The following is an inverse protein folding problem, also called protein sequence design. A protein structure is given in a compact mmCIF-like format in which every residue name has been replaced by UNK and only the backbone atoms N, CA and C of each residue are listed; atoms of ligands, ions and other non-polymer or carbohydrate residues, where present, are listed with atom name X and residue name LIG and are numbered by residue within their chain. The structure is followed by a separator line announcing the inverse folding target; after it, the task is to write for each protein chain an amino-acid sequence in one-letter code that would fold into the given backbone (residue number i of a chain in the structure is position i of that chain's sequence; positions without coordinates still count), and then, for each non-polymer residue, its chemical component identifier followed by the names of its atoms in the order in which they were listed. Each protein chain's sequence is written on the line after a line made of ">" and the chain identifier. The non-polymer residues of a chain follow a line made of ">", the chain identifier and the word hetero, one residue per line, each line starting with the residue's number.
data_IF_470988670200
#
_entry.id   IF_470988670200
#
_cell.length_a   1.000
_cell.length_b   1.000
_cell.length_c   1.000
_cell.angle_alpha   90.00
_cell.angle_beta   90.00
_cell.angle_gamma   90.00
#
_symmetry.space_group_name_H-M   'P 1'
#
loop_
_entity.id
_entity.type
_entity.pdbx_description
1 polymer ?
#
# COMPACT_ATOMS: atom_id res chain seq x y z
N UNK A 1 -19.13 11.63 7.95
CA UNK A 1 -18.51 10.89 7.17
C UNK A 1 -17.48 11.45 6.72
N UNK A 2 -16.01 10.75 6.98
CA UNK A 2 -15.05 11.11 6.51
C UNK A 2 -15.21 11.26 4.65
N UNK A 3 -15.21 12.79 4.26
CA UNK A 3 -14.53 12.91 2.79
C UNK A 3 -13.39 12.44 2.35
N UNK A 4 -13.22 11.50 1.23
CA UNK A 4 -12.27 11.23 0.55
C UNK A 4 -11.47 12.38 -0.11
N UNK A 5 -10.00 12.23 0.54
CA UNK A 5 -9.30 13.69 0.44
C UNK A 5 -8.51 13.15 -0.85
N UNK A 6 -7.98 14.06 -1.84
CA UNK A 6 -6.95 13.24 -2.73
C UNK A 6 -5.94 14.14 -2.24
N UNK A 7 -4.73 12.78 -2.34
CA UNK A 7 -3.38 12.64 -2.12
C UNK A 7 -2.43 13.52 -2.65
N UNK A 8 -1.94 14.90 -2.80
CA UNK A 8 -1.03 15.44 -3.15
C UNK A 8 -0.10 14.39 -4.21
N UNK A 9 0.41 13.39 -3.44
CA UNK A 9 0.97 12.41 -4.80
C UNK A 9 0.60 11.41 -5.35
N UNK A 10 0.47 11.20 -6.62
CA UNK A 10 0.38 9.97 -6.84
C UNK A 10 0.54 9.00 -6.42
N UNK A 11 1.64 8.73 -5.98
CA UNK A 11 2.22 7.28 -5.46
C UNK A 11 2.57 7.71 -3.93
N UNK A 12 2.93 6.59 -3.29
CA UNK A 12 3.09 6.32 -1.80
C UNK A 12 4.54 5.57 -1.85
N UNK A 13 5.62 5.89 -1.73
CA UNK A 13 6.72 5.23 -2.14
C UNK A 13 8.05 5.76 -0.22
N UNK A 14 7.52 6.33 -0.15
CA UNK A 14 7.97 7.12 1.56
C UNK A 14 7.05 7.36 2.32
N UNK A 15 7.29 7.63 3.39
CA UNK A 15 6.49 8.36 4.67
C UNK A 15 6.19 9.56 4.04
N UNK A 16 7.43 10.43 3.59
CA UNK A 16 7.47 11.68 3.04
C UNK A 16 6.76 12.14 2.07
N UNK A 17 6.17 11.30 1.39
CA UNK A 17 4.75 11.76 -0.10
C UNK A 17 3.67 12.06 0.61
N UNK A 18 3.80 11.59 2.31
CA UNK A 18 2.49 12.97 2.65
C UNK A 18 2.45 13.39 3.45
N UNK A 19 1.83 14.72 3.53
CA UNK A 19 1.62 15.76 4.55
C UNK A 19 1.15 15.51 6.12
N UNK A 20 1.15 16.18 7.18
CA UNK A 20 0.82 15.52 8.15
C UNK A 20 -0.75 15.70 8.31
N UNK A 21 -1.30 15.84 7.49
CA UNK A 21 -2.61 15.89 7.17
C UNK A 21 -3.08 15.15 6.65
N UNK A 22 -2.01 14.72 5.45
CA UNK A 22 -2.94 13.24 4.39
C UNK A 22 -2.54 12.19 5.45
N UNK A 23 -1.16 11.81 6.33
CA UNK A 23 -1.15 10.79 7.26
C UNK A 23 -2.08 10.75 8.72
N UNK A 24 -2.50 11.89 8.76
CA UNK A 24 -3.51 11.68 10.30
C UNK A 24 -5.01 10.80 9.18
N UNK A 25 -5.03 11.69 8.48
CA UNK A 25 -6.21 11.49 7.10
C UNK A 25 -6.58 9.81 7.19
N UNK A 26 -5.00 9.44 6.70
CA UNK A 26 -5.38 7.89 6.30
C UNK A 26 -5.40 6.95 7.71
N UNK A 27 -4.70 7.18 8.50
CA UNK A 27 -4.82 6.83 10.05
C UNK A 27 -6.24 6.61 10.66
N UNK A 28 -6.97 7.65 10.48
CA UNK A 28 -8.49 7.94 10.45
C UNK A 28 -9.14 7.23 9.58
N UNK A 29 -9.28 7.24 8.45
CA UNK A 29 -9.55 6.14 7.69
C UNK A 29 -9.41 4.55 7.53
N UNK A 30 -8.12 4.31 8.12
CA UNK A 30 -8.04 3.37 8.85
C UNK A 30 -8.74 2.22 9.92
N UNK A 31 -8.83 3.67 11.24
CA UNK A 31 -9.27 3.81 12.24
C UNK A 31 -11.00 2.75 12.05
N UNK A 32 -11.55 3.83 11.14
CA UNK A 32 -13.37 3.67 10.36
C UNK A 32 -13.29 2.45 9.83
N UNK A 33 -12.43 2.29 9.02
CA UNK A 33 -12.82 0.65 8.40
C UNK A 33 -12.35 -0.23 9.35
N UNK A 34 -11.65 -0.36 10.36
CA UNK A 34 -12.13 -1.37 11.57
C UNK A 34 -13.14 -1.40 12.23
N UNK A 35 -13.45 -0.39 12.65
CA UNK A 35 -14.66 0.26 12.99
C UNK A 35 -16.14 -0.52 12.33
N UNK A 36 -15.76 -0.48 10.82
CA UNK A 36 -17.08 -1.20 9.76
C UNK A 36 -17.93 -0.04 10.04
N UNK A 37 -17.12 1.21 9.89
CA UNK A 37 -18.01 2.28 9.78
C UNK A 37 -17.90 3.21 8.44
N UNK A 38 -17.01 2.60 7.29
CA UNK A 38 -17.08 2.84 5.93
C UNK A 38 -17.49 1.97 5.19
N UNK A 39 -18.57 2.32 4.13
CA UNK A 39 -18.54 1.33 3.01
C UNK A 39 -17.83 1.86 1.77
N UNK A 40 -16.82 2.10 1.58
CA UNK A 40 -16.15 1.90 0.60
C UNK A 40 -15.48 0.88 -0.33
N UNK A 41 -16.47 0.58 -1.72
CA UNK A 41 -15.48 -0.80 -2.38
C UNK A 41 -15.00 -0.01 -3.41
N UNK A 42 -14.22 -1.22 -3.84
CA UNK A 42 -13.28 -0.99 -4.93
C UNK A 42 -13.42 -1.89 -5.80
N UNK A 43 -14.99 -2.33 -6.35
CA UNK A 43 -15.45 -2.89 -7.31
C UNK A 43 -14.56 -2.87 -8.42
N UNK A 44 -14.26 -3.66 -9.36
CA UNK A 44 -13.73 -3.77 -10.30
C UNK A 44 -12.32 -3.21 -10.31
N UNK A 45 -11.72 -3.03 -9.08
CA UNK A 45 -10.47 -2.32 -9.01
C UNK A 45 -9.14 -3.73 -8.64
N UNK A 46 -8.19 -3.72 -9.60
CA UNK A 46 -7.09 -4.82 -9.50
C UNK A 46 -5.91 -3.62 -8.78
N UNK A 47 -5.86 -5.03 -8.11
CA UNK A 47 -4.15 -4.63 -7.25
C UNK A 47 -2.92 -5.45 -7.89
N UNK A 48 -2.19 -5.09 -8.74
CA UNK A 48 -0.81 -6.05 -9.13
C UNK A 48 -0.02 -5.85 -7.75
N UNK A 49 0.74 -7.11 -7.18
CA UNK A 49 1.59 -8.05 -6.32
C UNK A 49 2.71 -8.05 -6.85
N UNK A 50 3.72 -7.29 -6.72
CA UNK A 50 5.27 -7.55 -7.48
C UNK A 50 6.08 -7.75 -5.73
N UNK A 51 6.66 -9.02 -5.86
CA UNK A 51 7.16 -9.10 -4.47
C UNK A 51 8.69 -9.77 -4.69
N UNK A 52 9.79 -9.06 -4.63
CA UNK A 52 10.80 -9.60 -5.43
C UNK A 52 11.32 -10.22 -3.86
N UNK A 53 11.62 -9.99 -2.69
CA UNK A 53 11.63 -10.92 -1.28
C UNK A 53 10.50 -11.90 -1.28
N UNK A 54 10.54 -12.70 -0.44
CA UNK A 54 9.57 -13.74 0.30
C UNK A 54 8.84 -12.75 1.36
N UNK A 55 7.58 -12.57 1.37
CA UNK A 55 6.84 -11.95 2.15
C UNK A 55 5.35 -13.09 2.59
N UNK A 56 4.75 -13.52 3.79
CA UNK A 56 3.86 -13.57 3.95
C UNK A 56 2.96 -13.19 4.35
N UNK A 57 3.19 -12.00 5.98
CA UNK A 57 2.26 -11.01 6.20
C UNK A 57 2.14 -9.85 5.65
N UNK A 58 2.81 -9.05 4.59
CA UNK A 58 2.62 -8.14 4.03
C UNK A 58 1.85 -8.17 2.58
N UNK A 59 2.02 -9.74 1.77
CA UNK A 59 1.53 -10.12 0.34
C UNK A 59 -0.05 -10.33 1.37
N UNK A 60 -0.31 -11.42 1.98
CA UNK A 60 -1.79 -11.74 2.61
C UNK A 60 -2.77 -10.51 3.04
N UNK A 61 -2.03 -9.38 3.58
CA UNK A 61 -2.58 -8.10 3.84
C UNK A 61 -3.33 -7.43 2.89
N UNK A 62 -2.68 -7.37 1.98
CA UNK A 62 -2.78 -6.96 0.83
C UNK A 62 -4.09 -7.54 -0.20
N UNK A 63 -3.70 -8.53 -0.22
CA UNK A 63 -4.37 -9.83 -0.73
C UNK A 63 -6.20 -9.57 -0.15
N UNK A 64 -5.77 -9.66 1.48
CA UNK A 64 -7.28 -9.52 2.17
C UNK A 64 -7.81 -8.02 2.08
N UNK A 65 -6.73 -7.28 2.29
CA UNK A 65 -7.97 -5.77 2.38
C UNK A 65 -8.71 -5.72 1.27
N UNK A 66 -7.84 -6.11 -0.49
CA UNK A 66 -8.23 -5.96 -1.61
C UNK A 66 -9.75 -6.97 -1.83
N UNK A 67 -9.97 -7.75 -1.08
CA UNK A 67 -10.62 -8.70 -1.28
C UNK A 67 -12.41 -8.28 -0.43
N UNK A 68 -11.62 -7.91 1.17
CA UNK A 68 -12.97 -6.96 1.93
C UNK A 68 -13.47 -5.60 1.28
N UNK A 69 -12.70 -5.34 0.26
CA UNK A 69 -12.84 -3.97 -0.30
C UNK A 69 -13.54 -4.07 -1.62
N UNK A 70 -13.96 -5.24 -1.87
CA UNK A 70 -14.45 -5.70 -3.42
C UNK A 70 -13.89 -5.68 -4.73
N UNK A 71 -12.69 -5.47 -4.42
CA UNK A 71 -11.52 -5.84 -5.42
C UNK A 71 -10.76 -7.26 -5.65
N UNK A 72 -9.71 -7.17 -6.35
CA UNK A 72 -8.97 -8.17 -6.70
C UNK A 72 -7.72 -7.85 -6.66
N UNK A 73 -6.61 -9.39 -6.72
CA UNK A 73 -5.41 -8.83 -7.04
C UNK A 73 -5.09 -9.75 -7.98
N UNK A 74 -4.27 -9.28 -8.44
CA UNK A 74 -2.92 -10.01 -9.20
C UNK A 74 -1.49 -10.34 -8.72
N UNK A 75 -0.68 -11.61 -8.51
CA UNK A 75 0.22 -11.75 -7.80
C UNK A 75 1.41 -12.17 -8.64
N UNK A 76 2.44 -11.37 -8.90
CA UNK A 76 3.34 -11.51 -9.85
C UNK A 76 4.78 -11.98 -8.83
N UNK A 77 4.85 -13.39 -8.69
CA UNK A 77 6.07 -14.12 -8.68
C UNK A 77 6.99 -13.90 -9.68
N UNK A 78 8.67 -13.49 -9.28
CA UNK A 78 9.58 -12.72 -10.12
C UNK A 78 9.74 -14.11 -11.10
N UNK A 79 9.68 -15.46 -10.18
CA UNK A 79 10.30 -16.83 -10.28
C UNK A 79 9.67 -17.38 -11.44
N UNK A 80 8.45 -16.76 -11.47
CA UNK A 80 7.55 -17.89 -12.62
C UNK A 80 7.36 -16.94 -13.76
N UNK A 81 7.69 -15.08 -13.56
CA UNK A 81 7.30 -14.05 -14.34
C UNK A 81 8.39 -14.12 -15.55
N UNK A 82 8.86 -12.79 -16.16
CA UNK A 82 9.62 -12.46 -17.03
C UNK A 82 10.24 -11.45 -16.39
N UNK A 83 9.90 -10.92 -15.11
CA UNK A 83 10.99 -10.02 -14.69
C UNK A 83 11.94 -11.11 -13.80
N UNK A 84 12.11 -12.32 -13.78
CA UNK A 84 13.02 -12.94 -12.89
C UNK A 84 13.90 -13.61 -14.24
N UNK A 85 13.92 -12.85 -15.63
CA UNK A 85 14.19 -13.40 -16.61
C UNK A 85 15.07 -11.94 -16.98
N UNK A 86 15.04 -11.66 -16.52
CA UNK A 86 15.71 -9.61 -16.45
C UNK A 86 14.62 -8.76 -17.55
N UNK A 87 13.82 -8.84 -17.62
CA UNK A 87 12.54 -7.71 -17.67
C UNK A 87 13.05 -7.07 -17.76
N UNK A 88 12.89 -5.45 -18.43
CA UNK A 88 13.34 -4.15 -17.65
C UNK A 88 12.02 -4.26 -17.05
N UNK A 89 13.01 -2.79 -16.05
CA UNK A 89 11.89 -2.42 -15.01
C UNK A 89 10.61 -1.84 -15.66
N UNK A 90 11.34 -0.85 -16.63
CA UNK A 90 10.21 -0.06 -17.25
C UNK A 90 9.10 -0.65 -18.22
N UNK A 91 9.71 -1.64 -18.80
CA UNK A 91 8.17 -2.62 -19.72
C UNK A 91 7.52 -3.45 -18.65
N UNK A 92 7.58 -3.73 -17.37
CA UNK A 92 7.10 -4.75 -16.89
C UNK A 92 5.97 -3.34 -16.34
N UNK A 93 6.62 -1.81 -15.83
CA UNK A 93 6.18 -1.05 -15.13
C UNK A 93 4.53 -0.54 -16.15
N UNK A 94 4.74 -0.49 -17.65
CA UNK A 94 4.07 -0.07 -18.71
C UNK A 94 3.66 -1.11 -18.90
N UNK A 95 3.37 -2.40 -19.20
CA UNK A 95 2.61 -3.41 -19.20
C UNK A 95 1.50 -3.35 -18.23
N UNK A 96 2.20 -4.08 -16.83
CA UNK A 96 1.09 -4.20 -15.69
C UNK A 96 0.23 -2.80 -15.15
N UNK A 97 0.79 -1.43 -16.10
CA UNK A 97 -0.26 0.01 -16.19
C UNK A 97 -1.67 -0.54 -16.64
N UNK A 98 -1.86 -1.42 -18.06
CA UNK A 98 -2.12 -1.67 -18.14
C UNK A 98 -3.69 -2.36 -17.91
N UNK A 99 -3.30 -3.41 -16.60
CA UNK A 99 -4.08 -4.45 -16.27
C UNK A 99 -4.63 -4.22 -15.05
N UNK A 100 -3.80 -3.42 -14.02
CA UNK A 100 -3.81 -2.95 -12.83
C UNK A 100 -4.34 -1.72 -12.45
N UNK A 101 -5.03 -1.22 -11.65
CA UNK A 101 -5.11 0.18 -11.38
C UNK A 101 -4.34 0.57 -10.56
N UNK A 102 -3.38 -0.11 -9.65
CA UNK A 102 -2.60 -0.01 -8.33
C UNK A 102 -1.52 -0.85 -8.51
N UNK A 103 -0.25 -0.72 -8.07
CA UNK A 103 1.02 -1.86 -8.12
C UNK A 103 1.53 -1.36 -6.45
N UNK A 104 1.71 -2.70 -5.67
CA UNK A 104 2.35 -2.68 -4.87
C UNK A 104 3.44 -3.40 -4.50
N UNK A 105 4.44 -2.83 -4.38
CA UNK A 105 6.07 -3.65 -4.89
C UNK A 105 6.89 -3.66 -3.63
N UNK A 106 7.37 -4.84 -3.31
CA UNK A 106 8.43 -5.02 -2.18
C UNK A 106 9.64 -5.50 -3.08
N UNK A 107 10.73 -4.74 -3.32
CA UNK A 107 11.89 -4.83 -3.42
C UNK A 107 13.14 -4.43 -3.25
N UNK A 108 14.60 -4.98 -3.59
CA UNK A 108 15.65 -4.60 -2.51
C UNK A 108 15.89 -2.92 -2.39
N UNK A 109 15.90 -2.54 -3.42
CA UNK A 109 16.29 -1.06 -3.43
C UNK A 109 15.09 0.04 -4.20
N UNK A 110 15.04 1.05 -3.21
CA UNK A 110 14.58 2.22 -3.32
C UNK A 110 14.39 2.59 -4.64
N UNK A 111 15.76 2.71 -5.64
CA UNK A 111 15.72 2.91 -6.47
C UNK A 111 15.06 2.38 -7.64
N UNK A 112 14.56 0.55 -7.57
CA UNK A 112 14.21 0.48 -8.62
C UNK A 112 12.57 0.34 -8.47
N UNK A 113 11.94 1.08 -7.31
CA UNK A 113 10.99 1.22 -6.89
C UNK A 113 10.05 2.57 -7.50
N UNK A 114 11.46 3.44 -7.34
CA UNK A 114 11.22 5.03 -7.95
C UNK A 114 10.85 4.91 -9.62
N UNK A 115 11.67 3.64 -10.32
CA UNK A 115 11.57 3.36 -12.18
C UNK A 115 10.54 3.04 -11.94
N UNK A 116 9.73 2.12 -11.17
CA UNK A 116 8.33 1.29 -11.28
C UNK A 116 7.55 2.69 -11.59
N UNK A 117 7.60 3.49 -10.51
CA UNK A 117 6.76 4.52 -10.33
C UNK A 117 7.09 5.84 -11.67
N UNK A 118 8.24 5.67 -12.14
CA UNK A 118 8.42 6.44 -13.37
C UNK A 118 7.67 6.15 -14.48
N UNK A 119 7.76 4.63 -14.54
CA UNK A 119 7.26 4.18 -15.57
C UNK A 119 6.01 3.99 -15.67
N UNK A 120 4.89 3.50 -14.47
CA UNK A 120 3.37 3.34 -14.25
C UNK A 120 2.87 4.58 -14.60
N UNK A 121 1.63 4.52 -15.79
CA UNK A 121 0.73 5.31 -15.75
C UNK A 121 -0.23 5.46 -14.35
N UNK A 122 -0.03 4.11 -13.57
CA UNK A 122 -0.72 4.17 -11.94
C UNK A 122 -0.56 4.43 -11.00
N UNK A 123 -0.75 4.44 -9.62
CA UNK A 123 -0.07 4.51 -8.43
C UNK A 123 0.99 3.57 -7.75
N UNK A 124 1.92 3.99 -7.42
CA UNK A 124 3.18 2.46 -7.17
C UNK A 124 2.34 3.24 -5.33
N UNK A 125 2.62 1.87 -4.70
CA UNK A 125 2.80 1.72 -2.94
C UNK A 125 3.93 1.13 -2.92
N UNK A 126 4.97 1.81 -2.13
CA UNK A 126 6.01 0.74 -1.42
C UNK A 126 5.31 -0.30 -0.52
N UNK A 127 5.96 -1.52 -0.38
CA UNK A 127 5.40 -2.90 0.39
C UNK A 127 6.70 -2.98 0.93
N UNK A 128 7.67 -2.39 0.78
CA UNK A 128 9.04 -2.55 1.33
C UNK A 128 10.21 -2.35 0.75
N UNK A 129 11.24 -1.28 0.83
CA UNK A 129 12.55 -1.44 0.09
C UNK A 129 13.69 -1.73 1.52
N UNK A 130 14.92 -1.32 1.14
CA UNK A 130 15.72 -1.22 1.52
C UNK A 130 16.01 0.50 2.24
N UNK A 131 15.42 1.02 2.37
CA UNK A 131 15.15 2.71 2.70
C UNK A 131 14.22 2.18 3.86
N UNK A 132 12.67 1.63 3.78
CA UNK A 132 11.27 2.02 4.63
C UNK A 132 10.20 0.99 4.23
N UNK A 133 9.37 0.79 5.13
CA UNK A 133 8.19 0.11 5.02
C UNK A 133 6.94 1.26 5.61
N UNK A 134 6.44 2.41 4.34
CA UNK A 134 5.85 3.05 5.13
C UNK A 134 4.02 3.16 5.43
N UNK A 135 3.64 1.78 4.82
CA UNK A 135 2.33 0.86 5.12
C UNK A 135 2.70 0.41 6.69
N UNK A 136 4.08 -0.05 7.16
CA UNK A 136 4.27 -0.60 8.62
C UNK A 136 4.31 0.41 9.10
N UNK A 137 5.10 1.42 8.72
CA UNK A 137 4.97 2.46 9.98
C UNK A 137 3.56 3.32 10.09
N UNK A 138 2.60 3.57 9.12
CA UNK A 138 1.53 3.55 9.47
C UNK A 138 0.63 2.85 10.42
N UNK A 139 0.97 1.61 10.42
CA UNK A 139 0.07 0.56 11.07
C UNK A 139 0.93 0.71 12.16
N UNK A 140 1.82 0.95 12.74
CA UNK A 140 2.65 0.92 13.80
C UNK A 140 2.09 2.05 14.76
N UNK A 141 2.26 3.16 14.17
CA UNK A 141 1.78 4.54 14.70
C UNK A 141 -0.25 4.68 14.88
N UNK A 142 -0.67 3.77 13.83
CA UNK A 142 -2.14 3.39 14.15
C UNK A 142 -2.33 2.21 15.74
N UNK A 143 -1.60 1.59 16.06
CA UNK A 143 -1.30 0.71 17.15
C UNK A 143 -1.11 1.35 18.41
N UNK A 144 0.06 2.09 18.30
CA UNK A 144 0.64 3.33 19.31
C UNK A 144 -0.25 3.93 19.90
N UNK A 145 -1.29 4.95 18.85
CA UNK A 145 -2.39 5.68 19.36
C UNK A 145 -3.61 4.95 20.36
N UNK A 146 -4.10 3.64 19.28
CA UNK A 146 -5.04 2.71 20.31
C UNK A 146 -4.61 2.55 21.28
N UNK A 147 -3.25 2.15 22.03
CA UNK A 147 -2.53 1.63 22.85
C UNK A 147 -2.48 2.72 24.37
N UNK A 148 -2.26 3.78 23.35
CA UNK A 148 -2.21 5.40 24.60
C UNK A 148 -3.15 5.56 24.69
N UNK A 149 -4.66 5.35 23.76
CA UNK A 149 -5.61 6.26 24.40
C UNK A 149 -6.33 5.42 25.23
N UNK A 150 -6.34 4.13 24.98
CA UNK A 150 -6.59 3.03 26.11
C UNK A 150 -5.91 3.31 27.46
N UNK A 151 -4.81 3.74 27.90
CA UNK A 151 -4.22 3.99 28.75
C UNK A 151 -4.79 5.01 29.43
N UNK A 152 -5.10 6.00 28.69
CA UNK A 152 -5.24 7.45 29.35
C UNK A 152 -6.78 7.49 29.81
N UNK A 153 -7.90 6.54 28.96
CA UNK A 153 -8.84 6.24 29.73
C UNK A 153 -9.09 5.93 30.94
N UNK A 154 -8.39 4.89 31.21
CA UNK A 154 -8.25 3.73 32.24
C UNK A 154 -7.43 4.98 33.67
N UNK A 155 -6.90 5.79 33.23
CA UNK A 155 -6.34 6.44 34.68
C UNK A 155 -7.19 7.77 35.16
N UNK A 156 -8.30 8.26 33.94
CA UNK A 156 -9.18 8.87 34.76
C UNK A 156 -10.35 8.30 35.49
N UNK A 157 -10.37 7.16 35.49
CA UNK A 157 -11.41 6.04 36.71
C UNK A 157 -10.66 6.13 38.14
#
# INVERSE_FOLDING_TARGET
>A
MLNPIKLASKNFLSSLDTSLEEFLHILELAKNFKNKDLNIKLKEKVLGLIFDKSSTRTRVSFQVAMSRLGGTTVDLNPTTSQIGRGEPIRDTARVLSRYCDVLAIRTFKQTDLEEYAKWSSKPVINALTDLEHPCQALADFMTIKDCLLYTSDAADE
#
